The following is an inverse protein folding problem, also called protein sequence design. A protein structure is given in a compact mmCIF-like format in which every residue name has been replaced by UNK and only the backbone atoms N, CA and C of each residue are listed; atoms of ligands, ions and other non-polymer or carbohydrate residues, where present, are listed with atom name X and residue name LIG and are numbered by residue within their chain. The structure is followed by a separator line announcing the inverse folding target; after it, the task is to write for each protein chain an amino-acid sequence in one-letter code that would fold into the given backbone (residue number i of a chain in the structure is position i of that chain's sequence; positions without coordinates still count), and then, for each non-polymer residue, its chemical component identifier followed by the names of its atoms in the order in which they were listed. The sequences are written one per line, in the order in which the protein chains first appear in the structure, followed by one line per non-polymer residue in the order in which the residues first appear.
data_IF_747415489592
#
_entry.id   IF_747415489592
#
_cell.length_a   1.000
_cell.length_b   1.000
_cell.length_c   1.000
_cell.angle_alpha   90.00
_cell.angle_beta   90.00
_cell.angle_gamma   90.00
#
_symmetry.space_group_name_H-M   'P 1'
#
loop_
_entity.id
_entity.type
_entity.pdbx_description
1 polymer ?
#
# COMPACT_ATOMS: atom_id res chain seq x y z
N UNK A 1 -1.81 13.00 5.02
CA UNK A 1 -1.43 11.71 5.77
C UNK A 1 -1.97 10.30 4.41
N UNK A 2 -1.54 9.78 3.86
CA UNK A 2 -2.38 8.54 3.05
C UNK A 2 -3.11 7.96 4.32
N UNK A 3 -4.43 7.60 3.88
CA UNK A 3 -5.37 6.63 4.64
C UNK A 3 -4.79 5.42 4.72
N UNK A 4 -4.98 4.78 6.37
CA UNK A 4 -4.64 3.16 6.66
C UNK A 4 -5.53 2.39 6.08
N UNK A 5 -6.34 2.84 5.57
CA UNK A 5 -7.21 1.26 4.25
C UNK A 5 -6.47 1.33 2.71
N UNK A 6 -5.89 2.27 2.62
CA UNK A 6 -5.28 2.29 1.21
C UNK A 6 -4.57 1.49 1.03
N UNK A 7 -4.50 0.77 -0.51
CA UNK A 7 -3.79 -0.25 -0.63
C UNK A 7 -2.15 -0.38 -0.82
N UNK A 8 -1.48 -1.27 -0.31
CA UNK A 8 -0.09 -1.60 -0.16
C UNK A 8 0.71 -0.98 -1.34
N UNK A 9 0.16 -0.94 -2.57
CA UNK A 9 0.51 -0.76 -3.23
C UNK A 9 0.68 0.80 -3.40
N UNK A 10 -0.65 1.58 -3.32
CA UNK A 10 -0.95 2.81 -2.98
C UNK A 10 0.01 3.89 -2.11
N UNK A 11 0.26 2.98 -0.67
CA UNK A 11 1.37 3.49 0.24
C UNK A 11 2.33 3.36 -0.37
N UNK A 12 3.46 2.13 -1.13
CA UNK A 12 4.28 1.96 -1.96
C UNK A 12 3.99 3.20 -2.93
N UNK A 13 3.23 3.58 -3.52
CA UNK A 13 3.83 4.81 -4.70
C UNK A 13 3.98 6.15 -3.91
N UNK A 14 3.30 6.47 -2.99
CA UNK A 14 3.14 7.53 -2.20
C UNK A 14 4.68 7.42 -1.15
N UNK A 15 4.84 6.43 -0.56
CA UNK A 15 6.33 6.65 -0.06
C UNK A 15 7.89 6.90 -0.60
N UNK A 16 7.53 6.52 -2.56
CA UNK A 16 8.37 6.62 -3.38
C UNK A 16 8.46 7.97 -4.01
N UNK A 17 7.36 8.93 -4.18
CA UNK A 17 7.22 9.80 -4.03
C UNK A 17 7.86 11.02 -3.19
N UNK A 18 7.04 10.56 -2.10
CA UNK A 18 7.97 11.54 -0.92
C UNK A 18 9.54 11.70 -0.74
N UNK A 19 9.90 9.97 -1.28
CA UNK A 19 11.43 10.32 -0.85
C UNK A 19 11.87 11.01 -2.00
N UNK A 20 11.89 10.94 -3.33
CA UNK A 20 11.98 11.28 -4.29
C UNK A 20 12.36 13.12 -4.30
N UNK A 21 11.13 13.30 -3.83
CA UNK A 21 10.94 14.81 -2.85
C UNK A 21 12.42 15.11 -2.12
N UNK A 22 12.40 14.61 -1.22
CA UNK A 22 13.27 14.75 -0.30
C UNK A 22 14.48 14.35 -0.90
N UNK A 23 14.76 13.87 -1.75
CA UNK A 23 16.49 13.69 -2.59
C UNK A 23 16.31 14.92 -3.57
N UNK A 24 15.50 15.36 -4.09
CA UNK A 24 15.43 16.41 -5.12
C UNK A 24 15.68 17.59 -4.12
N UNK A 25 15.38 18.29 -3.21
CA UNK A 25 15.29 18.79 -1.44
C UNK A 25 16.78 18.95 -1.70
N UNK A 26 17.61 17.87 -1.00
CA UNK A 26 18.64 17.76 -0.54
C UNK A 26 19.67 17.69 -1.77
N UNK A 27 19.14 17.98 -3.24
CA UNK A 27 19.84 18.04 -4.37
C UNK A 27 20.29 19.35 -4.25
N UNK A 28 18.93 20.29 -4.38
CA UNK A 28 18.68 21.49 -4.42
C UNK A 28 19.68 22.76 -4.47
N UNK A 29 20.91 22.62 -4.99
CA UNK A 29 21.55 23.45 -4.58
C UNK A 29 21.18 25.21 -4.70
N UNK A 30 21.99 26.23 -3.30
CA UNK A 30 20.84 27.41 -3.66
C UNK A 30 19.39 27.55 -2.62
N UNK A 31 18.90 26.30 -3.08
CA UNK A 31 17.53 26.49 -1.71
C UNK A 31 17.89 26.07 -0.66
N UNK A 32 18.41 25.35 -0.16
CA UNK A 32 18.72 25.19 1.47
C UNK A 32 20.19 25.18 1.98
N UNK A 33 20.56 25.51 2.85
CA UNK A 33 21.82 25.44 3.39
C UNK A 33 22.78 24.04 3.53
N UNK A 34 23.69 24.04 3.57
CA UNK A 34 23.99 22.79 3.66
C UNK A 34 24.05 21.51 5.00
N UNK A 35 23.66 21.92 5.83
CA UNK A 35 23.57 21.39 7.00
C UNK A 35 22.04 20.61 6.60
N UNK A 36 20.91 21.88 6.36
CA UNK A 36 20.02 21.37 6.36
C UNK A 36 19.68 19.92 4.86
N UNK A 37 20.38 20.81 3.58
CA UNK A 37 20.24 19.28 2.78
C UNK A 37 21.14 18.45 3.08
N UNK A 38 22.40 17.94 4.12
CA UNK A 38 22.57 16.59 4.51
C UNK A 38 21.66 16.12 5.68
N UNK A 39 20.56 17.08 6.67
CA UNK A 39 19.71 16.77 6.88
C UNK A 39 18.14 15.75 6.37
N UNK A 40 18.01 15.99 5.11
CA UNK A 40 17.20 15.27 3.87
C UNK A 40 17.51 14.25 3.33
N UNK A 41 19.04 14.34 2.91
CA UNK A 41 19.63 13.54 2.58
C UNK A 41 19.21 12.26 3.54
N UNK A 42 19.98 12.36 5.04
CA UNK A 42 19.83 11.38 5.54
C UNK A 42 18.27 10.55 5.83
N UNK A 43 17.30 11.41 6.07
CA UNK A 43 15.99 11.40 5.95
C UNK A 43 15.79 10.51 4.52
N UNK A 44 15.90 10.94 3.50
CA UNK A 44 16.16 10.10 2.27
C UNK A 44 16.28 8.43 2.35
N UNK A 45 17.60 8.59 2.65
CA UNK A 45 18.51 7.23 2.79
C UNK A 45 17.59 6.35 3.42
N UNK A 46 17.10 6.74 4.67
CA UNK A 46 16.23 5.88 5.49
C UNK A 46 14.43 5.40 5.36
N UNK A 47 14.19 6.70 4.24
CA UNK A 47 12.74 6.59 3.73
C UNK A 47 12.80 5.04 2.33
N UNK A 48 14.21 5.60 1.97
CA UNK A 48 14.54 4.40 0.65
C UNK A 48 14.77 2.71 1.37
N UNK A 49 15.20 2.89 2.77
CA UNK A 49 14.84 1.11 3.34
C UNK A 49 13.61 1.02 3.95
N UNK A 50 12.49 2.08 3.57
CA UNK A 50 11.40 1.25 4.60
C UNK A 50 10.82 1.39 3.32
N UNK A 51 10.85 1.79 2.36
CA UNK A 51 10.67 1.88 0.72
C UNK A 51 10.55 0.53 0.42
N UNK A 52 12.09 0.03 0.57
CA UNK A 52 12.36 -1.28 -0.20
C UNK A 52 12.11 -2.42 0.72
N UNK A 53 11.38 -2.48 2.01
CA UNK A 53 10.86 -2.79 3.02
C UNK A 53 9.24 -3.30 2.84
N UNK A 54 9.15 -2.12 2.16
CA UNK A 54 7.19 -2.18 1.97
C UNK A 54 7.21 -3.03 0.56
N UNK A 55 7.93 -2.61 -0.56
CA UNK A 55 7.96 -3.38 -1.55
C UNK A 55 7.89 -4.62 -1.26
N UNK A 56 9.02 -5.21 -0.62
CA UNK A 56 9.47 -6.48 0.16
C UNK A 56 7.87 -7.37 0.31
N UNK A 57 7.20 -6.65 0.76
CA UNK A 57 6.02 -6.88 1.33
C UNK A 57 4.70 -6.85 0.36
N UNK A 58 4.74 -5.73 -0.17
CA UNK A 58 3.71 -5.61 -1.39
C UNK A 58 3.73 -6.84 -2.52
N UNK A 59 4.81 -7.04 -2.85
CA UNK A 59 5.00 -7.73 -4.15
C UNK A 59 4.55 -9.71 -3.49
N UNK A 60 4.66 -9.98 -2.42
CA UNK A 60 3.98 -11.61 -2.06
C UNK A 60 2.43 -11.19 -2.12
N UNK A 61 2.44 -10.27 -1.39
CA UNK A 61 0.95 -10.33 -0.98
C UNK A 61 -0.14 -9.82 -2.52
N UNK A 62 0.57 -9.18 -3.15
CA UNK A 62 0.10 -9.03 -4.50
C UNK A 62 -0.25 -10.35 -5.62
N UNK A 63 1.10 -10.67 -5.65
CA UNK A 63 1.29 -12.28 -6.26
C UNK A 63 0.51 -13.10 -5.82
N UNK A 64 0.20 -13.19 -4.32
CA UNK A 64 -0.70 -14.20 -3.83
C UNK A 64 -1.94 -13.95 -4.38
N UNK A 65 -2.56 -12.49 -4.42
CA UNK A 65 -4.07 -12.06 -5.02
C UNK A 65 -3.97 -12.67 -5.95
N UNK A 66 -3.20 -12.43 -7.10
CA UNK A 66 -3.68 -12.34 -8.31
C UNK A 66 -3.87 -13.49 -9.04
N UNK A 67 -3.00 -14.79 -8.38
CA UNK A 67 -2.24 -16.29 -8.65
C UNK A 67 -3.30 -17.27 -8.04
N UNK A 68 -2.94 -17.37 -6.60
CA UNK A 68 -3.46 -18.39 -6.07
C UNK A 68 -4.90 -18.26 -5.21
N UNK A 69 -5.00 -17.30 -5.03
CA UNK A 69 -6.81 -16.44 -4.44
C UNK A 69 -7.29 -16.73 -5.49
N UNK A 70 -7.14 -16.28 -6.92
CA UNK A 70 -8.17 -16.16 -7.59
C UNK A 70 -8.64 -17.71 -8.28
N UNK A 71 -7.27 -18.58 -8.14
CA UNK A 71 -8.01 -19.66 -8.00
C UNK A 71 -8.70 -20.92 -7.50
N UNK A 72 -8.49 -20.26 -5.97
CA UNK A 72 -9.74 -20.50 -5.17
C UNK A 72 -10.55 -20.18 -5.30
N UNK A 73 -11.05 -18.83 -5.54
CA UNK A 73 -12.38 -18.29 -5.81
C UNK A 73 -12.66 -18.85 -6.83
N UNK A 74 -12.22 -19.31 -7.86
CA UNK A 74 -13.03 -20.01 -9.15
C UNK A 74 -13.23 -21.09 -8.76
N UNK A 75 -12.27 -21.82 -7.68
CA UNK A 75 -13.21 -23.46 -7.69
C UNK A 75 -14.15 -23.20 -6.98
N UNK A 76 -14.36 -22.01 -5.96
CA UNK A 76 -15.35 -21.94 -5.13
C UNK A 76 -16.63 -21.44 -5.67
N UNK A 77 -16.72 -20.68 -6.76
CA UNK A 77 -17.56 -20.34 -7.77
C UNK A 77 -18.11 -21.76 -8.35
N UNK A 78 -17.21 -22.47 -9.06
CA UNK A 78 -17.72 -23.60 -9.90
C UNK A 78 -18.35 -24.36 -8.84
N UNK A 79 -18.07 -25.11 -7.68
CA UNK A 79 -18.66 -26.08 -6.98
C UNK A 79 -20.06 -25.43 -6.48
N UNK A 80 -20.10 -24.29 -5.98
CA UNK A 80 -21.32 -23.69 -5.51
C UNK A 80 -22.14 -23.40 -6.85
N UNK A 81 -21.89 -23.40 -8.25
CA UNK A 81 -22.66 -23.24 -9.42
C UNK A 81 -23.32 -25.11 -9.41
N UNK A 82 -22.09 -25.78 -9.15
CA UNK A 82 -22.29 -27.47 -9.48
C UNK A 82 -23.77 -27.97 -8.44
N UNK A 83 -23.86 -27.47 -7.35
CA UNK A 83 -24.18 -28.34 -6.64
C UNK A 83 -25.70 -27.20 -6.43
N UNK A 84 -25.95 -25.96 -6.84
CA UNK A 84 -26.78 -25.76 -7.30
C UNK A 84 -28.08 -26.22 -9.05
N UNK A 85 -26.96 -26.19 -9.22
CA UNK A 85 -27.31 -27.33 -10.75
C UNK A 85 -27.92 -28.75 -10.53
N UNK A 86 -27.81 -28.94 -9.50
CA UNK A 86 -28.09 -30.51 -9.02
C UNK A 86 -27.03 -31.48 -9.23
N UNK A 87 -26.21 -31.28 -9.72
CA UNK A 87 -25.02 -32.17 -9.72
C UNK A 87 -24.95 -33.10 -8.19
N UNK A 88 -25.39 -34.49 -8.50
CA UNK A 88 -25.52 -35.29 -7.17
C UNK A 88 -23.82 -36.26 -6.98
N UNK A 89 -22.46 -35.49 -6.99
CA UNK A 89 -21.87 -35.81 -5.97
C UNK A 89 -21.25 -34.22 -5.00
N UNK A 90 -21.56 -32.75 -5.57
CA UNK A 90 -21.11 -31.93 -5.22
C UNK A 90 -20.96 -31.70 -4.04
N UNK A 91 -22.09 -32.11 -3.09
CA UNK A 91 -21.92 -31.26 -1.69
C UNK A 91 -20.68 -31.56 -0.62
N UNK A 92 -19.73 -33.03 -1.06
CA UNK A 92 -18.89 -33.13 -0.10
C UNK A 92 -17.80 -32.36 -0.77
N UNK A 93 -17.50 -32.55 -2.09
CA UNK A 93 -16.92 -31.49 -3.07
C UNK A 93 -16.55 -30.26 -2.89
N UNK A 94 -18.12 -29.52 -2.41
CA UNK A 94 -17.81 -28.18 -1.99
C UNK A 94 -17.62 -27.82 -0.52
N UNK A 95 -17.75 -28.58 0.29
CA UNK A 95 -17.59 -28.79 1.44
C UNK A 95 -15.62 -28.80 1.66
N UNK A 96 -14.88 -29.77 0.74
CA UNK A 96 -13.51 -29.91 0.62
C UNK A 96 -12.91 -28.66 0.34
N UNK A 97 -13.73 -27.80 -0.44
CA UNK A 97 -13.10 -26.64 -1.39
C UNK A 97 -13.36 -25.42 -0.30
N UNK A 98 -14.47 -25.04 0.77
CA UNK A 98 -14.65 -24.55 1.48
C UNK A 98 -13.24 -24.42 2.69
N UNK A 99 -13.36 -25.72 3.21
CA UNK A 99 -11.76 -26.27 3.74
C UNK A 99 -11.32 -25.58 3.49
N UNK A 100 -10.46 -26.39 1.94
CA UNK A 100 -9.27 -25.83 1.31
C UNK A 100 -9.26 -24.55 1.10
N UNK A 101 -10.38 -23.70 0.97
CA UNK A 101 -10.22 -21.76 0.81
C UNK A 101 -9.94 -21.60 2.12
N UNK A 102 -10.71 -21.96 3.21
CA UNK A 102 -10.33 -21.56 4.68
C UNK A 102 -8.95 -21.58 5.43
N UNK A 103 -8.39 -22.93 4.77
CA UNK A 103 -7.14 -22.96 5.51
C UNK A 103 -5.94 -21.95 4.48
N UNK A 104 -5.88 -21.89 3.28
CA UNK A 104 -5.50 -20.98 2.53
C UNK A 104 -5.76 -19.50 3.07
N UNK A 105 -6.47 -19.39 3.57
CA UNK A 105 -6.82 -17.74 4.12
C UNK A 105 -5.81 -17.46 5.51
N UNK A 106 -6.15 -18.46 5.95
CA UNK A 106 -5.33 -18.73 7.74
C UNK A 106 -4.18 -18.81 7.03
N UNK A 107 -3.35 -19.83 6.76
CA UNK A 107 -2.19 -20.21 6.50
C UNK A 107 -0.91 -19.23 5.38
N UNK A 108 -2.03 -18.69 4.64
CA UNK A 108 -1.03 -17.73 3.62
C UNK A 108 -1.91 -16.28 3.40
N UNK A 109 -2.77 -15.59 3.53
CA UNK A 109 -3.52 -14.76 3.59
C UNK A 109 -3.49 -13.78 4.62
N UNK A 110 -3.68 -14.17 5.86
CA UNK A 110 -3.78 -13.50 6.79
C UNK A 110 -2.32 -13.01 7.40
N UNK A 111 -1.40 -14.25 7.03
CA UNK A 111 0.08 -13.48 7.39
C UNK A 111 0.71 -12.82 6.62
N UNK A 112 0.32 -13.07 5.64
CA UNK A 112 0.95 -11.80 3.86
C UNK A 112 0.58 -10.47 4.51
N UNK A 113 -0.72 -10.48 4.53
CA UNK A 113 -1.57 -9.00 5.12
C UNK A 113 -1.03 -8.48 6.33
N UNK A 114 -0.86 -9.50 7.72
CA UNK A 114 0.08 -8.85 8.68
C UNK A 114 0.98 -8.48 8.25
N UNK A 115 2.33 -8.96 7.83
CA UNK A 115 3.11 -8.52 7.38
C UNK A 115 3.41 -7.27 6.46
N UNK A 116 2.49 -7.39 5.66
CA UNK A 116 2.12 -6.20 4.82
C UNK A 116 1.58 -4.82 6.35
N UNK A 117 0.77 -5.27 6.64
CA UNK A 117 0.36 -4.30 7.66
C UNK A 117 1.30 -3.50 8.72
N UNK A 118 2.10 -4.47 9.20
CA UNK A 118 3.30 -3.92 9.73
C UNK A 118 4.31 -3.31 9.53
N UNK A 119 4.55 -3.60 8.02
CA UNK A 119 5.61 -2.42 7.53
C UNK A 119 4.79 -1.09 7.08
N UNK A 120 3.81 -1.39 6.80
CA UNK A 120 2.43 -0.11 6.80
C UNK A 120 2.77 0.89 7.63
N UNK A 121 2.67 -0.25 9.01
CA UNK A 121 2.77 0.98 10.22
C UNK A 121 3.69 1.36 10.55
N UNK A 122 4.80 0.63 10.78
CA UNK A 122 6.34 0.68 10.96
C UNK A 122 6.53 2.47 9.50
N UNK A 123 6.27 2.47 8.33
CA UNK A 123 6.69 3.69 7.75
C UNK A 123 5.51 4.84 7.83
N UNK A 124 4.11 4.92 8.41
CA UNK A 124 3.60 5.81 8.61
C UNK A 124 4.28 6.37 10.09
N UNK A 125 4.76 5.76 11.27
CA UNK A 125 5.24 5.66 12.42
C UNK A 125 6.49 6.12 12.42
N UNK A 126 7.47 6.47 10.89
CA UNK A 126 8.59 6.89 11.02
C UNK A 126 8.33 7.94 10.29
N UNK A 127 7.52 8.36 9.24
CA UNK A 127 7.39 9.39 8.68
C UNK A 127 6.57 10.74 9.86
N UNK A 128 5.93 10.50 10.96
CA UNK A 128 5.69 11.01 12.13
C UNK A 128 6.40 11.36 12.65
N UNK A 129 7.69 10.69 12.68
CA UNK A 129 8.43 11.19 13.65
C UNK A 129 9.90 12.15 12.74
N UNK A 130 9.23 11.74 11.23
CA UNK A 130 10.35 12.98 10.49
C UNK A 130 9.80 13.72 10.39
N UNK A 131 8.55 14.73 10.35
CA UNK A 131 7.61 15.44 10.62
C UNK A 131 8.37 16.37 11.33
N UNK A 132 8.33 15.37 12.99
CA UNK A 132 8.59 16.29 14.28
C UNK A 132 10.24 16.59 13.69
N UNK A 133 10.63 15.92 13.56
CA UNK A 133 12.16 15.77 13.43
C UNK A 133 13.03 17.37 12.18
N UNK A 134 11.70 17.37 11.46
CA UNK A 134 11.94 18.84 10.35
C UNK A 134 11.29 20.05 11.00
N UNK A 135 10.07 19.63 11.83
CA UNK A 135 9.87 20.94 12.62
C UNK A 135 10.57 21.51 13.35
N UNK A 136 11.53 20.24 13.91
CA UNK A 136 12.46 20.89 14.96
C UNK A 136 14.03 21.66 14.73
N UNK A 137 14.30 21.19 13.33
CA UNK A 137 14.96 21.97 12.60
C UNK A 137 15.06 22.79 11.45
N UNK A 138 14.00 23.42 10.67
CA UNK A 138 13.90 24.08 9.93
C UNK A 138 12.97 25.27 10.41
N UNK A 139 13.12 26.23 10.36
CA UNK A 139 11.96 27.87 10.59
C UNK A 139 11.07 27.39 9.34
N UNK A 140 11.06 27.37 8.20
CA UNK A 140 9.62 27.42 7.70
C UNK A 140 9.18 25.76 7.21
N UNK A 141 9.51 24.87 7.95
CA UNK A 141 9.64 23.55 8.19
C UNK A 141 8.13 23.42 7.74
N UNK A 142 6.71 23.86 7.44
CA UNK A 142 5.07 23.60 7.04
C UNK A 142 5.57 23.84 5.51
N UNK A 143 6.16 24.56 4.81
CA UNK A 143 6.59 25.04 3.52
C UNK A 143 7.41 23.91 3.08
N UNK A 144 7.93 23.45 3.52
CA UNK A 144 9.00 22.49 3.51
C UNK A 144 7.93 20.85 3.42
N UNK A 145 7.29 20.47 4.12
CA UNK A 145 6.52 19.42 4.28
C UNK A 145 5.34 19.68 3.25
N UNK A 146 5.09 20.78 3.06
CA UNK A 146 4.35 20.63 2.05
C UNK A 146 4.54 20.53 -0.08
N UNK A 147 6.29 20.88 0.25
CA UNK A 147 6.68 20.53 -0.96
C UNK A 147 7.71 19.05 -1.02
N UNK A 148 7.32 18.40 0.43
CA UNK A 148 7.81 16.75 0.15
C UNK A 148 6.48 16.15 0.34
N UNK A 149 5.73 16.31 0.82
CA UNK A 149 4.05 15.40 0.72
C UNK A 149 3.44 15.49 -0.93
N UNK A 150 3.54 14.67 -1.72
CA UNK A 150 2.57 14.64 -2.72
C UNK A 150 0.95 15.11 -2.67
N UNK A 151 0.17 16.06 -3.09
CA UNK A 151 -0.73 16.46 -2.88
C UNK A 151 -1.90 15.07 -2.59
N UNK A 152 -2.86 14.93 -1.90
CA UNK A 152 -3.92 14.01 -2.03
C UNK A 152 -5.28 13.94 -2.87
N UNK A 153 -5.59 13.02 -3.31
CA UNK A 153 -7.29 13.00 -3.90
C UNK A 153 -8.39 11.77 -3.37
N UNK A 154 -9.47 12.45 -3.57
CA UNK A 154 -10.55 11.43 -2.79
C UNK A 154 -10.46 11.19 -0.77
N UNK A 155 -10.20 12.03 -0.54
CA UNK A 155 -10.37 11.92 1.12
C UNK A 155 -9.01 11.41 1.32
N UNK A 156 -7.82 11.48 0.93
CA UNK A 156 -6.43 11.19 1.47
C UNK A 156 -6.42 9.01 0.82
N UNK A 157 -7.24 8.74 0.07
CA UNK A 157 -6.90 7.46 -0.53
C UNK A 157 -6.04 7.31 -1.60
N UNK A 158 -5.62 8.22 -2.26
CA UNK A 158 -4.78 8.38 -3.78
C UNK A 158 -3.68 9.76 -3.52
N UNK A 159 -2.88 9.20 -4.51
CA UNK A 159 -2.36 10.53 -4.34
C UNK A 159 -3.08 11.09 -6.31
N UNK A 160 -3.17 12.50 -5.89
CA UNK A 160 -3.34 13.01 -6.60
C UNK A 160 -2.72 13.42 -8.21
N UNK A 161 -2.37 12.67 -8.42
CA UNK A 161 -2.37 13.11 -10.01
C UNK A 161 -2.99 13.56 -11.50
N UNK A 162 -3.04 14.52 -11.41
CA UNK A 162 -4.03 15.43 -12.55
C UNK A 162 -3.97 14.16 -13.98
N UNK A 163 -3.10 13.03 -14.16
CA UNK A 163 -2.70 13.27 -15.83
C UNK A 163 -2.96 11.95 -15.87
N UNK A 164 -3.17 10.72 -14.20
CA UNK A 164 -3.57 9.54 -14.32
C UNK A 164 -4.41 8.82 -14.23
N UNK A 165 -5.54 8.78 -14.86
CA UNK A 165 -6.79 8.10 -14.22
C UNK A 165 -6.63 6.29 -14.47
N UNK A 166 -5.22 5.80 -14.66
CA UNK A 166 -5.48 4.52 -14.71
C UNK A 166 -5.01 3.47 -13.22
N UNK A 167 -5.78 4.44 -12.59
CA UNK A 167 -5.46 3.99 -11.17
C UNK A 167 -6.53 2.68 -10.49
N UNK A 168 -6.51 1.55 -11.20
CA UNK A 168 -7.34 0.68 -11.29
C UNK A 168 -8.43 0.38 -10.07
N UNK A 169 -9.25 0.90 -10.42
CA UNK A 169 -10.72 1.38 -10.66
C UNK A 169 -11.72 -0.06 -9.99
N UNK A 170 -11.20 -0.63 -9.05
CA UNK A 170 -12.21 -1.56 -8.63
C UNK A 170 -12.99 -1.17 -7.27
N UNK A 171 -13.65 0.21 -7.89
CA UNK A 171 -14.83 0.79 -6.64
C UNK A 171 -15.80 -0.56 -7.22
N UNK A 172 -16.30 -0.95 -5.82
CA UNK A 172 -17.62 -1.79 -6.11
C UNK A 172 -18.66 -1.02 -6.88
N UNK A 173 -19.77 -1.73 -7.68
CA UNK A 173 -20.29 -1.37 -8.36
C UNK A 173 -21.64 -0.78 -7.36
N UNK A 174 -21.98 0.79 -7.43
CA UNK A 174 -22.79 1.51 -7.17
C UNK A 174 -24.11 0.68 -7.44
N UNK A 175 -24.65 -0.09 -6.10
CA UNK A 175 -26.12 -0.70 -6.11
C UNK A 175 -27.17 0.36 -6.19
N UNK A 176 -27.43 0.81 -7.06
CA UNK A 176 -29.01 1.89 -7.18
C UNK A 176 -29.87 1.00 -6.73
N UNK A 177 -30.46 1.63 -5.95
CA UNK A 177 -31.90 0.65 -5.31
C UNK A 177 -33.28 1.17 -6.00
#
# INVERSE_FOLDING_TARGET
MLSEEASGLRHLRWAREIQASLEAHARGEGLLEADARKILGEEAAKLGELVSRLSGAVKPYRDFLERARVHFRASRRAARFAVGAGHEPDAARLDEIEEAFARMEREQRLPLKAALRAVIAELRAWLVAMNERIRARFPDAESLLDGIYPPLACGGAYVADVEDDDDDATAPPAIDE
#
